data_IF_324409307692
#
_entry.id   IF_324409307692
#
_cell.length_a   1.000
_cell.length_b   1.000
_cell.length_c   1.000
_cell.angle_alpha   90.00
_cell.angle_beta   90.00
_cell.angle_gamma   90.00
#
_symmetry.space_group_name_H-M   'P 1'
#
loop_
_entity.id
_entity.type
_entity.pdbx_description
1 polymer ?
#
# COMPACT_ATOMS: atom_id res chain seq x y z
N UNK A 1 -8.62 20.43 -1.86
CA UNK A 1 -7.32 20.87 -1.82
C UNK A 1 -6.63 21.01 -0.42
N UNK A 2 -6.21 20.68 0.46
CA UNK A 2 -5.03 20.47 1.73
C UNK A 2 -3.89 22.01 1.64
N UNK A 3 -3.46 22.02 3.01
CA UNK A 3 -2.35 23.16 2.47
C UNK A 3 -1.18 22.57 1.39
N UNK A 4 -0.22 22.01 1.27
CA UNK A 4 0.59 21.00 0.77
C UNK A 4 -0.31 21.31 -0.51
N UNK A 5 -0.97 20.37 -1.20
CA UNK A 5 -1.66 20.83 -2.42
C UNK A 5 -1.64 22.16 -2.48
N UNK A 6 -2.52 22.93 -1.83
CA UNK A 6 -2.53 24.59 -2.46
C UNK A 6 -1.27 25.19 -2.64
N UNK A 7 0.21 24.47 -2.09
CA UNK A 7 0.88 25.27 -2.03
C UNK A 7 1.76 24.95 -3.28
N UNK A 8 1.62 23.81 -3.63
CA UNK A 8 1.84 23.11 -5.37
C UNK A 8 1.15 23.32 -6.23
N UNK A 9 0.14 23.44 -5.79
CA UNK A 9 -1.37 23.91 -7.42
C UNK A 9 -0.53 25.29 -7.24
N UNK A 10 -0.53 26.18 -6.70
CA UNK A 10 -0.15 27.41 -6.90
C UNK A 10 1.16 28.19 -7.60
N UNK A 11 1.95 26.85 -7.36
CA UNK A 11 3.42 27.02 -8.03
C UNK A 11 3.34 26.04 -9.48
N UNK A 12 2.59 24.81 -9.10
CA UNK A 12 2.23 24.61 -10.74
C UNK A 12 1.78 25.53 -11.70
N UNK A 13 0.97 26.69 -11.34
CA UNK A 13 0.21 27.34 -12.57
C UNK A 13 0.96 28.13 -12.99
N UNK A 14 2.67 28.28 -12.66
CA UNK A 14 3.44 29.32 -13.06
C UNK A 14 4.78 28.69 -13.49
N UNK A 15 4.84 27.30 -13.52
CA UNK A 15 6.16 26.18 -14.05
C UNK A 15 5.47 25.38 -15.13
N UNK A 16 6.38 25.64 -16.10
CA UNK A 16 6.15 25.38 -17.70
C UNK A 16 6.95 23.62 -17.30
N UNK A 17 7.28 23.16 -16.57
CA UNK A 17 8.34 21.92 -16.05
C UNK A 17 7.46 21.05 -15.36
N UNK A 18 6.34 21.11 -15.02
CA UNK A 18 5.24 20.51 -14.19
C UNK A 18 3.80 21.08 -14.62
N UNK A 19 3.41 19.57 -15.38
CA UNK A 19 2.26 19.93 -15.46
C UNK A 19 1.53 18.06 -15.43
N UNK A 20 0.72 17.62 -14.47
CA UNK A 20 0.02 16.45 -14.25
C UNK A 20 0.27 15.77 -15.98
N UNK A 21 -0.58 16.93 -16.90
CA UNK A 21 -0.87 16.24 -17.97
C UNK A 21 0.56 15.72 -18.71
N UNK A 22 1.86 16.38 -18.27
CA UNK A 22 2.55 15.61 -18.91
C UNK A 22 2.91 14.53 -18.02
N UNK A 23 2.82 13.89 -16.84
CA UNK A 23 2.68 12.94 -16.29
C UNK A 23 1.69 11.68 -17.60
N UNK A 24 0.77 12.49 -17.51
CA UNK A 24 0.10 11.99 -19.07
C UNK A 24 0.78 11.53 -20.20
N UNK A 25 1.21 13.11 -21.09
CA UNK A 25 1.70 12.97 -21.96
C UNK A 25 3.50 12.07 -22.25
N UNK A 26 4.13 11.80 -21.26
CA UNK A 26 5.06 11.22 -20.85
C UNK A 26 4.60 9.60 -21.64
N UNK A 27 3.81 9.63 -21.77
CA UNK A 27 2.83 8.35 -22.87
C UNK A 27 3.15 8.59 -24.50
N UNK A 28 3.71 9.32 -24.63
CA UNK A 28 4.00 9.57 -26.57
C UNK A 28 5.58 10.26 -26.50
N UNK A 29 6.00 10.35 -25.37
CA UNK A 29 7.63 10.68 -25.66
C UNK A 29 8.10 9.55 -24.37
N UNK A 30 9.23 8.63 -25.77
CA UNK A 30 10.01 7.68 -24.99
C UNK A 30 10.84 7.50 -23.87
N UNK A 31 10.25 7.80 -22.55
CA UNK A 31 10.38 7.58 -21.25
C UNK A 31 10.65 6.32 -20.67
N UNK A 32 11.07 6.16 -19.34
CA UNK A 32 11.61 4.63 -18.58
C UNK A 32 10.17 4.35 -18.32
N UNK A 33 9.35 5.52 -17.92
CA UNK A 33 7.46 5.41 -17.54
C UNK A 33 6.92 4.27 -18.59
N UNK A 34 7.34 4.95 -19.82
CA UNK A 34 6.96 4.42 -21.25
C UNK A 34 7.55 2.71 -21.44
N UNK A 35 8.36 2.56 -21.18
CA UNK A 35 9.18 1.51 -21.24
C UNK A 35 8.26 0.74 -19.95
N UNK A 36 7.64 0.90 -18.66
CA UNK A 36 7.13 0.12 -17.80
C UNK A 36 6.13 -0.07 -17.42
N UNK A 37 5.12 1.41 -18.34
CA UNK A 37 3.74 1.01 -18.78
C UNK A 37 3.57 0.21 -19.73
N UNK A 38 4.30 0.09 -20.75
CA UNK A 38 4.19 -0.84 -22.04
C UNK A 38 4.38 -2.14 -21.46
N UNK A 39 5.22 -2.62 -20.96
CA UNK A 39 5.67 -3.86 -20.15
C UNK A 39 4.30 -4.41 -19.15
N UNK A 40 4.21 -3.32 -18.65
CA UNK A 40 2.84 -3.58 -17.72
C UNK A 40 1.63 -4.18 -18.69
N UNK A 41 1.43 -3.36 -19.62
CA UNK A 41 -0.11 -3.34 -20.35
C UNK A 41 0.59 -4.58 -20.94
N UNK A 42 1.70 -4.76 -21.94
CA UNK A 42 1.67 -6.17 -22.62
C UNK A 42 1.96 -7.21 -22.26
N UNK A 43 1.99 -7.09 -21.12
CA UNK A 43 1.90 -8.54 -19.76
C UNK A 43 0.95 -9.11 -19.88
N UNK A 44 0.66 -10.37 -20.22
CA UNK A 44 -0.90 -11.47 -19.92
C UNK A 44 -0.82 -11.33 -18.81
N UNK A 45 0.07 -11.98 -18.02
CA UNK A 45 -0.30 -12.05 -16.26
C UNK A 45 -1.27 -11.92 -15.48
N UNK A 46 -1.31 -10.24 -15.66
CA UNK A 46 -2.09 -9.24 -15.31
C UNK A 46 -2.99 -8.96 -15.90
N UNK A 47 -4.51 -9.22 -15.16
CA UNK A 47 -5.88 -8.44 -15.58
C UNK A 47 -6.13 -6.34 -15.57
N UNK A 48 -6.55 -5.92 -15.96
CA UNK A 48 -7.00 -4.81 -16.27
C UNK A 48 -6.45 -3.81 -15.09
N UNK A 49 -7.40 -4.23 -13.93
CA UNK A 49 -7.51 -3.31 -12.72
C UNK A 49 -5.96 -3.77 -12.00
N UNK A 50 -5.09 -4.74 -12.41
CA UNK A 50 -3.42 -4.86 -11.52
C UNK A 50 -2.85 -4.14 -12.53
N UNK A 51 -2.89 -3.74 -13.87
CA UNK A 51 -2.27 -2.69 -14.63
C UNK A 51 -2.74 -1.50 -14.58
N UNK A 52 -3.84 -0.81 -13.97
CA UNK A 52 -4.45 0.07 -13.63
C UNK A 52 -3.70 0.13 -12.03
N UNK A 53 -3.81 -0.16 -11.27
CA UNK A 53 -3.33 0.11 -9.63
C UNK A 53 -1.67 0.62 -9.45
N UNK A 54 -1.09 -0.62 -10.45
CA UNK A 54 0.37 -0.29 -10.97
C UNK A 54 0.67 0.99 -11.30
N UNK A 55 0.09 1.18 -12.63
CA UNK A 55 0.09 2.47 -13.37
C UNK A 55 -0.05 3.48 -12.30
N UNK A 56 -1.05 3.30 -11.73
CA UNK A 56 -1.33 4.40 -10.46
C UNK A 56 -0.45 4.95 -9.86
N UNK A 57 -0.05 3.90 -8.57
CA UNK A 57 1.45 3.95 -7.88
C UNK A 57 2.69 4.53 -9.00
N UNK A 58 3.24 3.62 -9.57
CA UNK A 58 4.23 4.53 -10.92
C UNK A 58 3.84 5.75 -11.15
N UNK A 59 2.88 6.46 -11.25
CA UNK A 59 2.61 7.64 -11.42
C UNK A 59 3.17 8.67 -10.26
N UNK A 60 2.65 7.75 -9.14
CA UNK A 60 2.63 8.82 -8.02
C UNK A 60 4.28 8.40 -7.51
N UNK A 61 4.94 7.53 -7.90
CA UNK A 61 6.86 7.63 -7.64
C UNK A 61 6.98 8.65 -8.00
N UNK A 62 6.93 8.82 -9.47
CA UNK A 62 7.40 10.08 -10.20
C UNK A 62 7.45 11.39 -9.81
N UNK A 63 5.56 11.22 -9.22
CA UNK A 63 5.10 12.80 -9.05
C UNK A 63 5.93 12.90 -7.24
N UNK A 64 6.70 11.74 -6.45
CA UNK A 64 7.07 12.40 -5.24
C UNK A 64 8.59 12.94 -5.97
N UNK A 65 9.19 12.32 -6.96
CA UNK A 65 10.51 12.81 -7.24
C UNK A 65 9.94 14.10 -7.78
N UNK A 66 9.48 13.82 -8.43
CA UNK A 66 9.11 15.92 -8.84
C UNK A 66 9.03 16.09 -7.57
N UNK A 67 8.35 16.07 -6.41
CA UNK A 67 8.03 16.86 -5.34
C UNK A 67 9.62 17.24 -4.51
N UNK A 68 10.07 16.34 -4.54
CA UNK A 68 11.79 16.34 -3.85
C UNK A 68 11.99 18.27 -4.12
N UNK A 69 11.94 18.34 -5.34
CA UNK A 69 12.19 20.08 -5.07
C UNK A 69 11.53 21.42 -4.40
N UNK A 70 10.64 20.79 -3.67
CA UNK A 70 9.62 21.68 -2.63
C UNK A 70 10.01 21.15 -1.49
N UNK A 71 9.88 22.75 -0.70
CA UNK A 71 10.26 22.97 0.48
C UNK A 71 9.54 22.21 1.21
N UNK A 72 8.01 22.43 0.66
CA UNK A 72 6.96 21.77 1.61
C UNK A 72 6.57 20.11 1.90
N UNK A 73 7.66 19.55 0.95
CA UNK A 73 7.80 17.83 0.76
C UNK A 73 9.02 17.54 1.35
N UNK A 74 10.08 18.32 1.95
CA UNK A 74 11.50 18.10 2.80
C UNK A 74 11.30 17.53 3.87
N UNK A 75 9.69 17.64 5.10
CA UNK A 75 9.49 16.53 6.28
C UNK A 75 9.45 15.29 5.60
N UNK A 76 8.51 14.99 4.46
CA UNK A 76 8.43 13.69 3.67
C UNK A 76 9.74 13.09 3.43
N UNK A 77 10.78 13.61 2.41
CA UNK A 77 12.02 13.37 1.77
C UNK A 77 13.35 12.83 3.35
N UNK A 78 13.27 13.87 4.34
CA UNK A 78 14.02 13.75 5.39
C UNK A 78 13.48 12.51 6.30
N UNK A 79 11.89 12.19 6.18
CA UNK A 79 11.56 10.67 7.05
C UNK A 79 12.02 9.49 5.96
N UNK A 80 11.64 9.65 4.80
CA UNK A 80 11.99 8.72 4.07
C UNK A 80 13.33 8.04 3.70
N UNK A 81 14.14 8.96 3.97
CA UNK A 81 16.29 8.56 3.90
C UNK A 81 16.10 7.71 5.22
N UNK A 82 15.44 8.26 6.30
CA UNK A 82 15.92 7.63 7.61
C UNK A 82 15.38 5.81 7.48
N UNK A 83 13.78 5.59 7.16
CA UNK A 83 13.22 4.58 7.10
C UNK A 83 13.73 3.70 6.19
N UNK A 84 14.25 3.85 4.72
CA UNK A 84 14.92 3.47 3.63
C UNK A 84 16.36 3.01 4.52
N UNK A 85 17.32 4.08 5.31
CA UNK A 85 18.32 3.80 5.74
C UNK A 85 18.14 2.52 7.42
N UNK A 86 17.36 2.86 7.53
CA UNK A 86 16.99 1.70 8.73
C UNK A 86 16.33 0.19 8.54
N UNK A 87 15.15 0.05 7.66
CA UNK A 87 14.67 -0.74 7.11
C UNK A 87 14.99 -1.21 5.71
N UNK A 88 15.85 -0.79 5.27
CA UNK A 88 16.15 -1.28 3.96
C UNK A 88 15.21 -2.32 3.08
N UNK A 89 14.12 -1.53 2.34
CA UNK A 89 13.15 -2.08 1.87
C UNK A 89 13.07 -2.84 1.03
N UNK A 90 13.64 -3.99 0.48
CA UNK A 90 14.37 -5.08 -0.92
C UNK A 90 13.22 -6.06 -0.64
N UNK A 91 12.87 -6.40 0.43
CA UNK A 91 12.37 -7.72 0.35
C UNK A 91 13.33 -9.00 0.58
N UNK A 92 13.11 -9.99 1.53
CA UNK A 92 14.34 -11.28 1.62
C UNK A 92 15.29 -11.39 0.66
N UNK A 93 16.25 -11.66 0.91
CA UNK A 93 17.31 -11.81 1.98
C UNK A 93 17.32 -10.79 2.61
N UNK A 94 17.56 -9.34 2.24
CA UNK A 94 18.07 -8.13 2.81
C UNK A 94 17.29 -7.78 3.98
N UNK A 95 15.82 -7.66 3.72
CA UNK A 95 14.57 -7.46 4.45
C UNK A 95 13.41 -7.73 4.47
N UNK A 96 12.69 -8.05 5.49
CA UNK A 96 11.20 -8.98 5.45
C UNK A 96 10.33 -7.64 5.22
N UNK A 97 10.85 -6.35 4.64
CA UNK A 97 9.50 -5.34 4.12
C UNK A 97 9.90 -5.55 2.63
N UNK A 98 9.01 -6.04 2.04
CA UNK A 98 8.70 -6.12 0.57
C UNK A 98 8.24 -4.45 -0.09
N UNK A 99 8.96 -4.64 -1.25
CA UNK A 99 8.87 -3.37 -2.12
C UNK A 99 7.83 -2.85 -1.76
N UNK A 100 6.87 -4.02 -2.12
CA UNK A 100 5.19 -3.52 -2.59
C UNK A 100 4.68 -3.17 -1.24
N UNK A 101 4.72 -3.47 -0.22
CA UNK A 101 4.43 -2.96 1.22
C UNK A 101 4.95 -1.68 1.42
N UNK A 102 6.10 -1.40 1.21
CA UNK A 102 7.09 0.05 2.01
C UNK A 102 6.32 0.53 0.76
N UNK A 103 6.55 1.00 -0.50
CA UNK A 103 5.99 1.41 -1.75
C UNK A 103 4.26 2.28 -1.24
N UNK A 104 3.36 1.67 -1.16
CA UNK A 104 2.33 1.45 -0.56
C UNK A 104 1.84 2.74 0.59
N UNK A 105 2.49 2.05 1.83
CA UNK A 105 2.71 2.78 2.94
C UNK A 105 3.15 3.85 2.44
N UNK A 106 4.54 4.50 1.97
CA UNK A 106 5.10 5.44 1.97
C UNK A 106 3.82 6.85 1.34
N UNK A 107 3.94 6.36 0.06
CA UNK A 107 2.62 7.00 -0.58
C UNK A 107 1.39 7.40 0.16
N UNK A 108 0.82 6.72 0.49
CA UNK A 108 -0.94 6.31 0.84
C UNK A 108 -1.15 6.35 2.38
N UNK A 109 -0.30 5.58 3.18
CA UNK A 109 -0.43 6.26 5.17
C UNK A 109 0.45 7.40 5.52
N UNK A 110 1.44 7.26 5.05
CA UNK A 110 2.35 8.04 5.68
C UNK A 110 2.64 9.59 6.03
N UNK A 111 1.74 10.25 6.53
CA UNK A 111 0.77 11.45 6.68
C UNK A 111 2.33 12.71 7.03
N UNK A 112 2.41 13.50 6.28
CA UNK A 112 3.44 14.61 6.66
C UNK A 112 2.50 16.03 6.40
N UNK A 113 3.66 17.02 7.40
CA UNK A 113 2.97 18.55 7.39
C UNK A 113 1.86 18.19 8.64
N UNK A 114 1.57 20.07 8.37
CA UNK A 114 0.63 19.97 9.86
C UNK A 114 -0.51 19.51 9.37
N UNK A 115 -1.29 19.43 7.78
CA UNK A 115 -2.16 18.99 7.53
C UNK A 115 -2.37 17.53 7.24
N UNK A 116 -1.40 16.82 8.08
CA UNK A 116 -1.11 15.25 7.50
C UNK A 116 -1.70 14.73 6.19
N UNK A 117 -1.11 14.93 5.49
CA UNK A 117 -1.35 15.22 3.94
C UNK A 117 -0.55 14.03 3.51
N UNK A 118 -0.84 12.99 2.48
CA UNK A 118 0.24 11.90 2.07
C UNK A 118 0.24 11.89 0.94
N UNK A 119 1.41 11.63 0.15
CA UNK A 119 1.42 11.73 -1.56
C UNK A 119 0.42 11.44 -2.22
N UNK A 120 -0.32 10.67 -1.67
CA UNK A 120 -1.57 9.59 -2.77
C UNK A 120 -2.32 11.01 -1.97
N UNK A 121 -3.01 11.46 -1.31
CA UNK A 121 -3.74 12.55 -1.02
C UNK A 121 -3.02 14.01 -2.01
N UNK A 122 -2.67 14.44 -1.95
CA UNK A 122 -2.00 15.34 -2.58
C UNK A 122 -1.69 15.32 -4.10
N UNK A 123 -1.26 14.16 -4.43
CA UNK A 123 -1.75 13.64 -6.18
C UNK A 123 -3.33 13.70 -6.55
N UNK A 124 -3.68 13.01 -6.04
CA UNK A 124 -5.57 12.93 -5.62
C UNK A 124 -6.45 14.35 -6.23
N UNK A 125 -5.77 15.23 -4.75
CA UNK A 125 -6.15 17.13 -4.86
C UNK A 125 -6.03 17.77 -5.98
N UNK A 126 -4.51 17.24 -6.79
CA UNK A 126 -4.46 17.97 -7.92
C UNK A 126 -4.66 17.07 -9.05
N UNK A 127 -4.94 15.75 -9.04
CA UNK A 127 -5.56 15.17 -10.42
C UNK A 127 -6.88 15.67 -10.31
N UNK A 128 -7.59 15.63 -9.73
CA UNK A 128 -8.60 16.36 -9.75
C UNK A 128 -9.09 17.95 -10.53
N UNK A 129 -7.87 18.22 -10.65
CA UNK A 129 -7.99 19.97 -11.22
C UNK A 129 -7.34 20.04 -12.65
N UNK A 130 -6.65 18.45 -13.33
CA UNK A 130 -6.10 18.48 -14.03
C UNK A 130 -6.79 17.35 -14.91
N UNK A 131 -6.54 17.21 -16.32
CA UNK A 131 -6.80 16.26 -17.39
C UNK A 131 -6.64 15.01 -17.39
N UNK A 132 -6.21 14.58 -16.30
CA UNK A 132 -5.66 13.18 -15.90
C UNK A 132 -7.27 11.87 -16.40
N UNK A 133 -6.52 10.78 -16.82
CA UNK A 133 -7.78 9.96 -17.02
C UNK A 133 -8.38 9.74 -15.70
N UNK A 134 -9.51 9.67 -15.84
CA UNK A 134 -10.51 9.42 -14.49
C UNK A 134 -10.22 8.30 -13.83
N UNK A 135 -9.85 6.57 -14.57
CA UNK A 135 -9.64 6.02 -14.20
C UNK A 135 -7.97 6.16 -13.04
N UNK A 136 -7.23 6.83 -13.52
CA UNK A 136 -6.24 7.36 -12.90
C UNK A 136 -7.09 7.64 -11.19
N UNK A 137 -7.63 8.73 -11.61
CA UNK A 137 -8.16 9.54 -10.06
C UNK A 137 -8.80 8.56 -9.27
N UNK A 138 -9.97 7.49 -9.84
CA UNK A 138 -10.25 7.05 -9.27
C UNK A 138 -9.46 5.47 -8.41
N UNK A 139 -8.64 5.11 -8.63
CA UNK A 139 -7.51 4.41 -8.53
C UNK A 139 -6.85 5.14 -6.83
N UNK A 140 -6.29 6.27 -7.58
CA UNK A 140 -5.93 7.04 -6.75
C UNK A 140 -6.71 6.98 -5.40
N UNK A 141 -8.21 7.52 -5.90
CA UNK A 141 -9.22 7.25 -4.37
C UNK A 141 -9.34 6.33 -3.46
N UNK A 142 -8.87 5.07 -4.45
CA UNK A 142 -9.45 3.14 -3.72
C UNK A 142 -8.09 3.30 -3.17
N UNK A 143 -6.90 3.58 -3.47
CA UNK A 143 -5.46 3.39 -3.22
C UNK A 143 -5.32 4.14 -1.59
N UNK A 144 -6.08 5.52 -1.65
CA UNK A 144 -5.81 6.48 -0.71
C UNK A 144 -7.13 5.90 0.53
N UNK A 145 -8.26 5.57 -0.06
CA UNK A 145 -8.95 4.78 1.06
C UNK A 145 -8.77 3.25 1.49
N UNK A 146 -7.56 2.52 1.08
CA UNK A 146 -7.29 1.18 1.00
C UNK A 146 -6.26 1.71 2.37
N UNK A 147 -5.71 0.28 3.31
CA UNK A 147 -4.59 0.01 4.12
C UNK A 147 -4.51 -1.44 3.72
N UNK A 148 -3.31 -1.67 4.71
CA UNK A 148 -3.28 -2.96 5.48
C UNK A 148 -4.28 -3.67 6.49
N UNK A 149 -4.48 -4.95 6.41
CA UNK A 149 -5.69 -5.29 7.16
C UNK A 149 -5.20 -6.93 7.48
N UNK A 150 -5.79 -7.11 8.55
CA UNK A 150 -5.68 -8.96 9.07
C UNK A 150 -6.93 -9.39 8.41
N UNK A 151 -6.56 -10.68 7.81
CA UNK A 151 -8.03 -11.45 7.44
C UNK A 151 -7.72 -13.18 7.66
N UNK A 152 -8.79 -14.06 8.11
CA UNK A 152 -8.75 -15.36 7.68
C UNK A 152 -8.92 -15.74 6.60
N UNK A 153 -8.28 -16.52 5.88
CA UNK A 153 -8.52 -17.44 4.08
C UNK A 153 -9.59 -18.08 4.58
N UNK A 154 -11.14 -17.66 4.05
CA UNK A 154 -12.11 -19.13 4.38
C UNK A 154 -11.85 -19.97 3.57
N UNK A 155 -11.61 -20.03 2.00
CA UNK A 155 -11.89 -20.66 0.66
C UNK A 155 -10.82 -19.88 -0.34
N UNK A 156 -10.82 -21.04 -0.81
CA UNK A 156 -10.08 -20.81 -2.23
C UNK A 156 -11.26 -21.05 -3.05
N UNK A 157 -11.02 -20.66 -4.40
CA UNK A 157 -11.96 -21.42 -5.83
C UNK A 157 -11.17 -20.91 -6.69
N UNK A 158 -10.13 -21.38 -7.53
CA UNK A 158 -9.36 -21.60 -8.75
C UNK A 158 -8.24 -20.50 -8.05
N UNK A 159 -8.56 -18.93 -8.96
CA UNK A 159 -7.52 -17.44 -8.59
C UNK A 159 -8.45 -17.02 -7.44
N UNK A 160 -9.65 -17.00 -7.38
CA UNK A 160 -10.18 -16.49 -6.17
C UNK A 160 -9.95 -16.77 -4.99
N UNK A 161 -9.33 -15.97 -3.85
CA UNK A 161 -9.40 -16.06 -1.97
C UNK A 161 -10.36 -15.82 -1.91
N UNK A 162 -11.04 -16.16 -1.22
CA UNK A 162 -12.28 -15.61 -0.22
C UNK A 162 -11.80 -15.76 1.29
N UNK A 163 -11.63 -14.20 2.14
CA UNK A 163 -11.18 -14.07 2.88
C UNK A 163 -12.15 -13.16 4.05
N UNK A 164 -11.94 -13.15 5.44
CA UNK A 164 -12.92 -12.47 6.25
C UNK A 164 -11.67 -11.45 7.30
N UNK A 165 -12.05 -10.10 7.01
CA UNK A 165 -11.02 -9.17 7.89
C UNK A 165 -11.75 -9.48 9.38
N UNK A 166 -10.58 -10.01 10.37
CA UNK A 166 -11.08 -10.32 11.51
C UNK A 166 -12.01 -9.46 12.58
N UNK A 167 -11.70 -8.19 12.15
CA UNK A 167 -12.55 -7.81 13.60
C UNK A 167 -13.69 -7.29 13.11
N UNK A 168 -13.76 -6.97 11.94
CA UNK A 168 -15.16 -6.53 11.02
C UNK A 168 -16.04 -7.36 10.50
N UNK A 169 -15.41 -8.64 10.31
CA UNK A 169 -15.95 -9.31 9.93
C UNK A 169 -16.58 -9.78 8.28
N UNK A 170 -15.93 -8.51 7.48
CA UNK A 170 -16.01 -8.40 6.26
C UNK A 170 -15.53 -9.49 5.10
N UNK A 171 -16.11 -9.77 3.86
CA UNK A 171 -15.88 -10.66 3.50
C UNK A 171 -15.17 -10.29 2.21
N UNK A 172 -13.98 -10.76 1.84
CA UNK A 172 -13.90 -10.02 0.61
C UNK A 172 -13.05 -11.29 -0.27
N UNK A 173 -13.54 -11.48 -1.32
CA UNK A 173 -13.61 -12.11 -3.06
C UNK A 173 -12.49 -11.60 -3.43
N UNK A 174 -11.16 -11.79 -3.39
CA UNK A 174 -9.59 -11.11 -4.06
C UNK A 174 -9.35 -12.40 -4.75
N UNK A 175 -8.35 -11.70 -5.99
CA UNK A 175 -7.33 -12.21 -6.55
C UNK A 175 -5.96 -11.88 -5.96
N UNK A 176 -4.39 -12.91 -6.14
CA UNK A 176 -3.56 -12.16 -5.01
C UNK A 176 -2.69 -12.04 -6.47
N UNK A 177 -2.07 -10.20 -6.71
CA UNK A 177 -1.16 -10.38 -7.86
C UNK A 177 0.43 -10.89 -7.59
N UNK A 178 0.52 -10.85 -6.38
CA UNK A 178 1.88 -12.00 -6.15
C UNK A 178 1.81 -13.54 -6.48
N UNK A 179 0.48 -13.62 -6.67
CA UNK A 179 0.59 -15.12 -6.79
C UNK A 179 -0.01 -16.10 -5.65
N UNK A 180 -0.18 -15.38 -4.39
CA UNK A 180 -0.45 -16.42 -3.51
C UNK A 180 -1.75 -17.23 -3.55
N UNK A 181 -1.76 -18.59 -3.50
CA UNK A 181 -3.22 -19.38 -4.10
C UNK A 181 -4.32 -19.29 -2.71
N UNK A 182 -3.88 -18.69 -1.81
CA UNK A 182 -4.70 -18.86 -0.77
C UNK A 182 -4.88 -20.22 0.04
N UNK A 183 -4.65 -20.33 1.03
CA UNK A 183 -4.71 -21.43 1.54
C UNK A 183 -5.71 -21.32 3.21
N UNK A 184 -7.30 -22.32 2.86
CA UNK A 184 -7.81 -22.02 4.42
C UNK A 184 -7.42 -22.31 5.72
N UNK A 185 -7.61 -21.42 6.32
CA UNK A 185 -7.26 -21.22 7.68
C UNK A 185 -5.78 -20.30 8.17
N UNK A 186 -4.89 -19.88 6.86
CA UNK A 186 -4.10 -19.06 7.09
C UNK A 186 -4.98 -17.71 7.71
N UNK A 187 -3.77 -16.99 8.34
CA UNK A 187 -4.14 -15.40 8.51
C UNK A 187 -3.17 -14.57 7.46
N UNK A 188 -3.44 -13.78 7.24
CA UNK A 188 -2.88 -12.95 6.27
C UNK A 188 -2.72 -11.09 6.40
N UNK A 189 -1.87 -10.61 6.55
CA UNK A 189 -1.49 -9.23 6.68
C UNK A 189 -1.37 -8.64 4.95
N UNK A 190 -2.57 -8.09 4.44
CA UNK A 190 -2.10 -7.78 3.21
C UNK A 190 -2.86 -6.35 3.23
N UNK A 191 -2.64 -5.48 1.87
CA UNK A 191 -3.22 -4.90 1.48
C UNK A 191 -4.08 -4.96 0.67
N UNK A 192 -5.67 -5.01 0.33
CA UNK A 192 -7.01 -5.12 -0.39
C UNK A 192 -7.37 -3.93 -1.08
N UNK A 193 -7.72 -4.01 -2.53
CA UNK A 193 -8.97 -2.67 -3.15
C UNK A 193 -9.57 -3.28 -3.87
N UNK A 194 -10.43 -2.74 -4.20
CA UNK A 194 -11.80 -3.21 -5.12
C UNK A 194 -11.58 -3.03 -6.26
N UNK A 195 -11.91 -3.80 -7.34
CA UNK A 195 -11.94 -3.75 -8.48
C UNK A 195 -12.77 -2.72 -8.95
N UNK A 196 -12.12 -1.87 -9.77
CA UNK A 196 -12.42 -0.52 -10.80
C UNK A 196 -13.14 -0.31 -12.18
N UNK A 197 -12.69 -1.76 -13.04
CA UNK A 197 -13.57 -2.01 -14.36
C UNK A 197 -14.93 -3.31 -13.95
N UNK A 198 -14.64 -3.50 -12.53
CA UNK A 198 -16.35 -4.75 -12.37
C UNK A 198 -16.49 -4.09 -11.21
N UNK A 199 -17.39 -3.41 -10.60
CA UNK A 199 -18.09 -3.31 -9.84
C UNK A 199 -17.95 -4.58 -8.44
N UNK A 200 -19.15 -5.68 -9.17
CA UNK A 200 -19.11 -7.19 -8.28
C UNK A 200 -18.50 -7.92 -8.56
N UNK A 201 -16.83 -7.44 -9.24
CA UNK A 201 -15.77 -8.42 -9.84
C UNK A 201 -14.92 -8.80 -8.64
N UNK A 202 -13.61 -9.25 -8.34
CA UNK A 202 -13.28 -9.45 -7.12
C UNK A 202 -12.05 -8.50 -6.85
N UNK A 203 -12.28 -8.14 -5.55
CA UNK A 203 -10.99 -7.54 -4.79
C UNK A 203 -9.91 -8.02 -5.42
N UNK A 204 -8.71 -6.68 -5.00
CA UNK A 204 -7.49 -7.35 -5.77
C UNK A 204 -6.40 -7.29 -4.30
N UNK A 205 -5.69 -8.16 -3.60
CA UNK A 205 -4.57 -8.03 -3.02
C UNK A 205 -3.39 -7.31 -3.71
N UNK A 206 -3.24 -6.58 -3.20
CA UNK A 206 -2.10 -5.40 -4.27
C UNK A 206 -0.68 -6.14 -3.64
N UNK A 207 0.02 -6.18 -2.10
CA UNK A 207 0.92 -6.27 -1.51
C UNK A 207 1.10 -8.30 -2.09
N UNK A 208 2.94 -8.01 -1.60
CA UNK A 208 3.31 -9.73 -1.31
C UNK A 208 2.44 -9.89 0.11
N UNK A 209 1.53 -11.06 0.46
CA UNK A 209 0.97 -11.09 1.56
C UNK A 209 2.09 -11.41 2.34
N UNK A 210 1.73 -11.15 3.47
CA UNK A 210 2.14 -11.60 4.83
C UNK A 210 1.48 -13.05 5.72
N UNK A 211 1.93 -13.92 5.71
CA UNK A 211 1.14 -15.06 6.39
C UNK A 211 1.82 -15.10 7.74
N UNK A 212 0.59 -15.46 8.92
CA UNK A 212 1.13 -15.51 9.83
C UNK A 212 1.39 -16.64 10.42
N UNK A 213 2.17 -17.59 11.07
CA UNK A 213 2.38 -18.84 11.65
C UNK A 213 2.01 -18.49 13.13
N UNK A 214 1.82 -19.75 13.51
CA UNK A 214 1.49 -20.39 14.76
C UNK A 214 0.71 -19.15 16.07
N UNK A 215 -0.25 -18.19 15.67
CA UNK A 215 -1.31 -17.61 15.67
C UNK A 215 -2.52 -18.09 14.84
N UNK A 216 -3.91 -17.62 16.01
CA UNK A 216 -4.91 -18.17 15.23
C UNK A 216 -6.03 -16.66 15.49
N UNK A 217 -7.31 -16.67 14.54
CA UNK A 217 -7.92 -15.47 14.78
C UNK A 217 -7.84 -15.14 15.97
N UNK A 218 -8.13 -15.10 16.96
CA UNK A 218 -8.38 -15.11 18.73
C UNK A 218 -7.38 -14.75 19.06
N UNK A 219 -6.03 -14.93 19.02
CA UNK A 219 -4.88 -14.39 19.41
C UNK A 219 -4.82 -12.77 18.98
N UNK A 220 -4.87 -12.75 17.74
CA UNK A 220 -5.16 -11.16 17.10
C UNK A 220 -6.46 -10.79 17.51
N UNK A 221 -7.44 -11.16 17.65
CA UNK A 221 -8.74 -10.32 18.09
C UNK A 221 -8.61 -10.16 19.63
N UNK A 222 -8.12 -10.77 20.52
CA UNK A 222 -7.18 -10.45 21.85
C UNK A 222 -6.20 -9.91 21.91
N UNK A 223 -5.78 -9.12 21.11
CA UNK A 223 -4.57 -8.41 20.89
C UNK A 223 -5.46 -7.06 20.59
N UNK A 224 -5.88 -6.83 19.78
CA UNK A 224 -7.02 -5.83 19.26
C UNK A 224 -7.77 -5.24 20.45
N UNK A 225 -7.95 -6.42 21.35
CA UNK A 225 -8.62 -5.55 22.68
C UNK A 225 -7.69 -4.92 23.56
N UNK A 226 -7.12 -5.48 23.97
CA UNK A 226 -5.44 -5.08 24.50
C UNK A 226 -5.09 -3.81 24.07
N UNK A 227 -5.31 -3.92 22.99
CA UNK A 227 -4.74 -1.88 22.23
C UNK A 227 -6.04 -1.66 22.52
N UNK A 228 -7.02 -1.64 22.46
CA UNK A 228 -8.35 -0.99 22.70
C UNK A 228 -9.15 -0.40 21.06
N UNK A 229 -8.62 -1.26 20.07
CA UNK A 229 -8.86 -1.05 19.02
C UNK A 229 -10.18 -1.82 18.85
N UNK A 230 -11.30 -1.09 17.82
CA UNK A 230 -12.76 -0.76 17.78
C UNK A 230 -12.72 -1.25 16.49
N UNK A 231 -14.35 -1.82 15.67
CA UNK A 231 -14.10 -1.55 13.72
C UNK A 231 -14.05 -0.22 13.41
N UNK A 232 -14.37 1.00 14.84
CA UNK A 232 -14.30 2.22 14.32
C UNK A 232 -12.99 3.20 14.34
N UNK A 233 -11.80 2.22 15.18
CA UNK A 233 -10.69 2.73 15.14
C UNK A 233 -9.75 1.58 14.72
N UNK A 234 -9.90 0.44 14.23
CA UNK A 234 -9.51 -0.29 13.22
C UNK A 234 -8.94 0.51 12.10
N UNK A 235 -9.98 1.52 10.96
CA UNK A 235 -8.81 2.15 10.12
C UNK A 235 -7.66 2.67 10.17
N UNK A 236 -7.77 3.45 11.69
CA UNK A 236 -6.42 4.17 11.56
C UNK A 236 -5.46 3.22 12.83
N UNK A 237 -5.71 2.78 13.29
CA UNK A 237 -4.72 1.96 13.84
C UNK A 237 -4.02 0.73 12.29
N UNK A 238 -4.63 0.49 11.69
CA UNK A 238 -3.55 -0.53 10.41
C UNK A 238 -3.23 1.17 9.66
N UNK A 239 -4.19 1.81 8.82
CA UNK A 239 -3.73 2.94 8.51
C UNK A 239 -2.51 4.00 8.59
N UNK A 240 -2.45 3.82 10.20
CA UNK A 240 -1.79 5.45 10.69
C UNK A 240 -0.25 4.29 11.60
N UNK A 241 -1.06 3.44 12.16
CA UNK A 241 0.05 2.97 13.47
C UNK A 241 -0.66 3.32 14.91
N UNK A 242 -0.24 2.97 16.22
CA UNK A 242 0.28 3.99 17.11
C UNK A 242 1.19 4.65 16.88
N UNK A 243 2.54 4.11 16.26
CA UNK A 243 3.65 5.34 15.56
C UNK A 243 3.89 4.87 14.24
N UNK A 244 4.32 5.55 13.41
CA UNK A 244 4.79 5.46 11.97
C UNK A 244 5.63 4.54 12.07
N UNK A 245 6.19 4.09 12.67
CA UNK A 245 6.92 3.00 12.86
C UNK A 245 6.25 1.15 13.14
N UNK A 246 5.49 1.26 13.76
CA UNK A 246 4.79 0.15 14.23
C UNK A 246 4.64 -1.17 13.75
N UNK A 247 3.92 -1.13 12.38
CA UNK A 247 4.05 -2.50 11.24
C UNK A 247 5.58 -2.57 11.14
N UNK A 248 6.32 -1.39 10.79
CA UNK A 248 7.48 -1.99 9.97
C UNK A 248 8.39 -2.64 11.02
N UNK A 249 8.45 -2.43 12.42
CA UNK A 249 9.12 -2.81 13.32
C UNK A 249 8.36 -4.77 13.97
N UNK A 250 7.09 -5.04 13.48
CA UNK A 250 6.17 -5.95 13.67
C UNK A 250 6.64 -6.93 12.64
N UNK A 251 7.05 -6.55 11.82
CA UNK A 251 7.34 -7.12 10.38
C UNK A 251 8.92 -7.25 10.65
N UNK A 252 9.45 -6.61 10.64
CA UNK A 252 10.61 -7.26 11.15
C UNK A 252 11.29 -7.93 11.85
N UNK A 253 10.54 -7.98 13.51
CA UNK A 253 10.59 -8.36 14.48
C UNK A 253 10.00 -9.71 14.62
N UNK A 254 8.68 -10.22 13.59
CA UNK A 254 8.09 -11.44 13.20
C UNK A 254 8.43 -12.19 12.29
N UNK A 255 9.87 -11.75 11.30
CA UNK A 255 10.47 -12.47 10.06
C UNK A 255 10.53 -13.84 10.64
N UNK A 256 10.25 -15.28 9.68
CA UNK A 256 10.90 -15.98 10.34
C UNK A 256 11.28 -16.44 8.38
N UNK A 257 10.68 -16.69 7.22
CA UNK A 257 11.02 -16.74 5.97
C UNK A 257 10.33 -16.35 4.99
N UNK A 258 10.62 -16.31 3.63
CA UNK A 258 10.06 -16.07 2.68
C UNK A 258 9.86 -17.21 1.41
N UNK A 259 8.46 -17.02 0.71
CA UNK A 259 8.20 -17.93 -0.86
C UNK A 259 8.45 -16.79 -2.00
N UNK A 260 8.37 -17.51 -3.07
CA UNK A 260 8.22 -16.75 -4.42
C UNK A 260 6.76 -15.35 -4.25
N UNK A 261 6.04 -15.79 -3.58
CA UNK A 261 4.88 -15.27 -3.55
C UNK A 261 4.30 -14.80 -1.88
N UNK A 262 4.68 -15.15 -1.34
CA UNK A 262 4.52 -14.93 0.12
C UNK A 262 5.55 -14.71 1.30
N UNK A 263 6.10 -13.47 2.29
CA UNK A 263 6.72 -13.27 3.42
C UNK A 263 5.96 -14.04 4.83
N UNK A 264 6.54 -14.89 5.46
CA UNK A 264 6.46 -15.52 6.76
C UNK A 264 6.32 -15.18 7.62
N UNK A 265 5.60 -14.60 9.23
CA UNK A 265 5.65 -13.88 10.23
C UNK A 265 5.25 -14.51 11.38
N UNK A 266 5.49 -14.46 12.24
CA UNK A 266 4.86 -15.44 13.76
C UNK A 266 5.05 -14.09 15.35
N UNK A 267 4.05 -14.50 15.60
CA UNK A 267 4.18 -13.75 17.15
C UNK A 267 2.71 -12.72 17.22
N UNK A 268 2.42 -12.38 17.89
CA UNK A 268 2.15 -10.76 18.45
C UNK A 268 2.48 -10.39 18.95
N UNK A 269 2.18 -8.69 18.43
CA UNK A 269 3.48 -7.63 18.59
C UNK A 269 3.39 -7.15 20.22
N UNK A 270 2.35 -7.55 21.17
CA UNK A 270 2.21 -7.25 22.70
C UNK A 270 2.64 -8.14 23.45
N UNK A 271 3.03 -9.50 22.97
CA UNK A 271 3.16 -10.58 23.45
C UNK A 271 4.50 -11.08 24.01
N UNK A 272 4.98 -10.65 24.93
CA UNK A 272 7.09 -10.74 25.30
C UNK A 272 7.01 -12.25 24.50
N UNK A 273 8.19 -12.39 24.08
CA UNK A 273 8.94 -13.28 24.12
C UNK A 273 8.59 -14.16 22.54
N UNK A 274 7.10 -13.69 21.64
CA UNK A 274 6.34 -14.13 21.02
C UNK A 274 7.32 -13.85 19.34
N UNK A 275 7.90 -12.76 19.58
CA UNK A 275 8.31 -11.98 18.04
C UNK A 275 10.32 -13.01 17.75
N UNK A 276 10.70 -13.69 17.05
CA UNK A 276 11.86 -14.71 17.00
C UNK A 276 12.95 -13.20 16.86
N UNK A 277 12.88 -11.75 16.72
CA UNK A 277 13.92 -10.91 16.17
C UNK A 277 13.48 -9.51 17.14
N UNK A 278 12.87 -9.78 18.52
CA UNK A 278 12.38 -8.69 18.92
C UNK A 278 13.43 -8.77 20.14
N UNK A 279 14.12 -7.60 20.52
CA UNK A 279 15.12 -7.51 21.80
C UNK A 279 14.79 -7.09 23.47
#
# INVERSE_FOLDING_TARGET
MKKISKTIAAKFKRSPIFNLEDLQMARDDGTELMSLVRKIYSSQDYGPDNKLYLITQNMISIFAEELSDFRSANAFFNAMEKFEEEYMPDGPPFSPLTRSYFSYWQSFDYPFGKARETLGSIFYDLAQHSKLDKRVVDATAALNASRMGLYEVLETKGKVITSKELLTNVIFHSTCLAGYPGKPGDLMFARIVPSLSEPEGPSLILTTPYILLNSKPGDWLAFFLRQGVNEAGLYSFFKYGPTERYWHDYIMDGYVNVTSDRVYLTGIPDVPGSLPHAG
#
